data_IF_471220335318
#
_entry.id   IF_471220335318
#
_cell.length_a   1.000
_cell.length_b   1.000
_cell.length_c   1.000
_cell.angle_alpha   90.00
_cell.angle_beta   90.00
_cell.angle_gamma   90.00
#
_symmetry.space_group_name_H-M   'P 1'
#
loop_
_entity.id
_entity.type
_entity.pdbx_description
1 polymer ?
#
# COMPACT_ATOMS: atom_id res chain seq x y z
N UNK A 1 -5.26 5.59 21.01
CA UNK A 1 -4.92 4.13 21.28
C UNK A 1 -5.71 3.66 22.45
N UNK A 2 -5.09 4.41 23.84
CA UNK A 2 -5.32 3.87 24.95
C UNK A 2 -7.31 3.11 25.14
N UNK A 3 -7.93 3.49 24.42
CA UNK A 3 -9.24 3.73 24.10
C UNK A 3 -9.42 2.50 23.27
N UNK A 4 -8.70 2.11 22.13
CA UNK A 4 -8.69 0.98 21.08
C UNK A 4 -8.06 -0.07 21.99
N UNK A 5 -7.59 0.03 22.84
CA UNK A 5 -6.81 -1.14 23.34
C UNK A 5 -7.51 -1.62 24.54
N UNK A 6 -8.21 -0.67 25.23
CA UNK A 6 -9.50 -0.66 26.02
C UNK A 6 -10.72 -1.76 25.75
N UNK A 7 -11.47 -1.34 24.39
CA UNK A 7 -12.24 -2.09 23.78
C UNK A 7 -11.96 -3.11 22.98
N UNK A 8 -10.83 -2.98 22.22
CA UNK A 8 -10.93 -4.27 20.75
C UNK A 8 -9.59 -5.27 21.27
N UNK A 9 -8.83 -4.55 22.03
CA UNK A 9 -7.62 -5.31 22.03
C UNK A 9 -6.84 -5.92 23.67
N UNK A 10 -8.04 -6.26 24.08
CA UNK A 10 -7.56 -6.49 26.18
C UNK A 10 -6.48 -7.82 26.18
N UNK A 11 -5.19 -7.61 26.04
CA UNK A 11 -4.68 -8.61 26.65
C UNK A 11 -4.02 -9.06 24.84
N UNK A 12 -4.30 -8.41 23.47
CA UNK A 12 -3.59 -8.48 22.67
C UNK A 12 -2.52 -7.75 22.10
N UNK A 13 -1.80 -8.09 21.24
CA UNK A 13 -0.55 -7.31 20.81
C UNK A 13 -1.55 -6.28 19.93
N UNK A 14 -0.62 -4.78 19.59
CA UNK A 14 -1.58 -3.83 18.53
C UNK A 14 -0.25 -4.50 17.47
N UNK A 15 -0.91 -4.51 16.36
CA UNK A 15 0.07 -4.02 15.10
C UNK A 15 -0.29 -3.13 14.25
N UNK A 16 0.61 -1.63 14.17
CA UNK A 16 0.15 -0.66 12.91
C UNK A 16 0.31 -0.98 12.02
N UNK A 17 -1.00 -1.19 11.20
CA UNK A 17 -0.96 -1.20 9.51
C UNK A 17 -1.24 0.16 8.64
N UNK A 18 -0.51 0.31 8.01
CA UNK A 18 -0.74 1.68 7.00
C UNK A 18 -1.27 1.01 5.79
N UNK A 19 -2.58 1.55 4.97
CA UNK A 19 -2.83 1.32 3.97
C UNK A 19 -3.64 2.44 2.85
N UNK A 20 -3.19 2.69 1.72
CA UNK A 20 -3.57 3.38 0.46
C UNK A 20 -3.43 2.50 -0.74
N UNK A 21 -3.89 3.15 -1.99
CA UNK A 21 -3.98 2.63 -3.60
C UNK A 21 -2.83 3.41 -4.19
N UNK A 22 -2.37 2.51 -5.31
CA UNK A 22 -1.44 2.76 -5.97
C UNK A 22 -1.97 3.02 -7.91
N UNK A 23 -2.48 4.01 -8.43
CA UNK A 23 -2.68 3.67 -10.07
C UNK A 23 -1.61 3.16 -10.94
N UNK A 24 -1.43 1.98 -11.31
CA UNK A 24 -0.28 2.08 -12.20
C UNK A 24 -0.82 1.61 -13.72
N UNK A 25 -0.64 2.14 -14.88
CA UNK A 25 -0.87 1.97 -15.80
C UNK A 25 0.20 2.12 -17.11
N UNK A 26 -0.49 2.54 -18.63
CA UNK A 26 0.45 2.71 -19.72
C UNK A 26 1.16 3.74 -19.66
N UNK A 27 0.03 4.85 -19.09
CA UNK A 27 0.29 6.09 -19.25
C UNK A 27 0.72 6.48 -17.87
N UNK A 28 2.11 5.87 -17.65
CA UNK A 28 2.89 5.95 -16.54
C UNK A 28 4.00 7.57 -16.33
N UNK A 29 4.47 8.12 -15.03
CA UNK A 29 5.56 8.67 -15.19
C UNK A 29 6.48 8.25 -15.66
N UNK A 30 7.23 8.92 -16.27
CA UNK A 30 9.00 9.09 -16.35
C UNK A 30 9.73 9.09 -15.24
N UNK A 31 10.37 8.49 -14.76
CA UNK A 31 11.58 9.14 -13.47
C UNK A 31 12.71 8.87 -14.39
N UNK A 32 13.43 9.75 -13.57
CA UNK A 32 14.66 9.76 -13.89
C UNK A 32 15.83 8.58 -13.60
N UNK A 33 16.92 8.30 -14.35
CA UNK A 33 17.64 7.09 -14.38
C UNK A 33 18.93 7.81 -14.02
N UNK A 34 19.67 7.00 -13.23
CA UNK A 34 21.27 7.51 -13.61
C UNK A 34 22.01 6.75 -15.06
N UNK A 35 22.57 7.43 -15.31
CA UNK A 35 23.02 7.52 -16.71
C UNK A 35 24.86 7.94 -16.94
N UNK A 36 25.44 7.25 -17.73
CA UNK A 36 26.94 7.89 -18.16
C UNK A 36 26.77 9.57 -18.56
N UNK A 37 27.69 10.11 -17.82
CA UNK A 37 28.15 11.57 -18.07
C UNK A 37 28.09 11.70 -19.45
N UNK A 38 27.17 12.99 -19.67
CA UNK A 38 27.31 13.05 -21.27
C UNK A 38 25.80 12.05 -22.23
N UNK A 39 25.49 11.12 -21.80
CA UNK A 39 24.23 10.77 -22.14
C UNK A 39 22.73 11.25 -21.58
N UNK A 40 21.79 11.17 -22.65
CA UNK A 40 20.53 11.61 -22.35
C UNK A 40 20.05 10.25 -22.46
N UNK A 41 19.92 9.05 -21.73
CA UNK A 41 18.58 8.14 -21.61
C UNK A 41 17.31 8.63 -22.64
N UNK A 42 16.61 7.72 -23.58
CA UNK A 42 15.25 7.55 -23.91
C UNK A 42 14.55 6.84 -23.07
N UNK A 43 13.37 7.25 -22.82
CA UNK A 43 12.47 6.44 -22.34
C UNK A 43 10.95 6.28 -23.09
N UNK A 44 10.77 5.46 -23.54
CA UNK A 44 9.38 5.57 -24.57
C UNK A 44 8.43 6.13 -23.82
N UNK A 45 7.36 6.69 -24.11
CA UNK A 45 6.59 7.29 -23.76
C UNK A 45 4.60 6.55 -24.55
N UNK A 46 4.55 5.98 -23.38
CA UNK A 46 3.26 4.91 -23.69
C UNK A 46 1.93 5.80 -23.68
N UNK A 47 1.30 6.53 -24.65
CA UNK A 47 -0.28 7.03 -25.17
C UNK A 47 -1.29 6.24 -24.56
N UNK A 48 -1.27 4.88 -24.38
CA UNK A 48 -2.90 4.02 -24.29
C UNK A 48 -3.15 4.22 -22.87
N UNK A 49 -4.09 3.95 -22.51
CA UNK A 49 -4.89 4.32 -21.15
C UNK A 49 -5.40 3.03 -19.92
N UNK A 50 -4.82 1.99 -20.34
CA UNK A 50 -5.18 0.71 -19.37
C UNK A 50 -4.68 0.65 -18.15
N UNK A 51 -5.10 0.66 -17.17
CA UNK A 51 -4.71 0.51 -15.95
C UNK A 51 -5.19 -0.29 -14.51
N UNK A 52 -4.53 -0.69 -13.90
CA UNK A 52 -4.90 -1.66 -12.40
C UNK A 52 -4.43 -0.83 -11.06
N UNK A 53 -5.12 -0.96 -10.36
CA UNK A 53 -4.65 -0.34 -8.62
C UNK A 53 -4.00 -1.62 -8.19
N UNK A 54 -2.74 -1.04 -7.17
CA UNK A 54 -2.41 -1.94 -6.33
C UNK A 54 -3.28 -0.96 -5.02
N UNK A 55 -4.18 -1.83 -4.09
CA UNK A 55 -4.26 -1.60 -3.02
C UNK A 55 -3.07 -2.71 -1.77
N UNK A 56 -2.61 -1.41 -1.33
CA UNK A 56 -0.71 -1.97 -0.36
C UNK A 56 -1.20 -1.48 0.77
N UNK A 57 -1.19 -2.58 1.92
CA UNK A 57 -1.05 -2.48 3.00
C UNK A 57 0.45 -2.90 3.79
N UNK A 58 1.23 -1.81 4.99
CA UNK A 58 2.17 -2.39 5.16
C UNK A 58 2.12 -2.34 6.93
N UNK A 59 2.72 -3.13 7.50
CA UNK A 59 2.82 -3.29 8.84
C UNK A 59 4.57 -3.01 9.47
N UNK A 60 5.23 -1.58 8.87
CA UNK A 60 6.77 -1.42 9.36
C UNK A 60 7.21 -1.93 10.52
N UNK A 61 6.87 -1.89 11.81
CA UNK A 61 7.13 -2.86 12.99
C UNK A 61 7.34 -4.07 13.15
N UNK A 62 6.76 -4.88 12.04
CA UNK A 62 6.51 -6.15 11.39
C UNK A 62 7.07 -6.43 10.54
N UNK A 63 7.50 -5.87 9.34
CA UNK A 63 7.66 -6.06 8.28
C UNK A 63 6.96 -6.89 6.85
N UNK A 64 5.65 -6.79 7.63
CA UNK A 64 4.95 -7.51 7.37
C UNK A 64 4.24 -6.40 5.57
N UNK A 65 3.53 -7.29 4.60
CA UNK A 65 2.99 -6.34 4.11
C UNK A 65 1.68 -7.34 3.07
N UNK A 66 0.54 -6.81 3.21
CA UNK A 66 -0.60 -7.13 2.28
C UNK A 66 -1.24 -6.39 0.73
N UNK A 67 -0.95 -6.99 0.07
CA UNK A 67 -1.80 -6.10 -0.98
C UNK A 67 -2.53 -7.28 -2.45
N UNK A 68 -3.62 -6.34 -2.94
CA UNK A 68 -4.07 -6.93 -4.10
C UNK A 68 -3.72 -5.68 -5.11
N UNK A 69 -4.30 -6.45 -6.75
CA UNK A 69 -4.15 -5.52 -8.15
C UNK A 69 -5.32 -5.99 -8.62
N UNK A 70 -5.91 -4.45 -8.41
CA UNK A 70 -7.85 -4.66 -8.47
C UNK A 70 -7.93 -3.82 -9.92
N UNK A 71 -9.11 -4.06 -10.46
CA UNK A 71 -9.25 -3.37 -12.17
C UNK A 71 -10.18 -2.03 -11.65
N UNK A 72 -10.55 -1.70 -10.06
CA UNK A 72 -11.09 -0.78 -9.95
C UNK A 72 -10.17 -0.45 -8.50
N UNK A 73 -10.83 0.96 -8.01
CA UNK A 73 -10.73 1.71 -6.61
C UNK A 73 -11.71 1.82 -6.00
N UNK A 74 -12.70 0.86 -5.61
CA UNK A 74 -14.01 1.15 -5.15
C UNK A 74 -14.06 -0.16 -3.96
N UNK A 75 -15.30 0.19 -3.13
CA UNK A 75 -15.88 -1.05 -2.19
C UNK A 75 -15.75 -1.91 -2.00
N UNK A 76 -16.42 -2.90 -2.83
CA UNK A 76 -15.63 -4.38 -3.22
C UNK A 76 -14.06 -4.50 -3.20
N UNK A 77 -13.55 -3.66 -3.55
CA UNK A 77 -12.03 -4.36 -4.03
C UNK A 77 -11.64 -3.60 -2.64
N UNK A 78 -12.23 -2.81 -1.66
CA UNK A 78 -11.07 -1.85 -0.68
C UNK A 78 -11.64 -3.20 0.47
N UNK A 79 -12.96 -4.11 0.56
CA UNK A 79 -13.35 -5.48 1.56
C UNK A 79 -12.49 -6.76 0.67
N UNK A 80 -12.15 -6.78 -0.30
CA UNK A 80 -11.07 -7.96 -0.08
C UNK A 80 -9.95 -7.63 0.33
N UNK A 81 -9.14 -6.30 0.06
CA UNK A 81 -8.14 -5.97 1.03
C UNK A 81 -8.18 -6.01 2.31
N UNK A 82 -8.84 -5.53 3.18
CA UNK A 82 -9.46 -5.76 4.61
C UNK A 82 -9.41 -7.24 4.90
N UNK A 83 -9.88 -8.28 4.30
CA UNK A 83 -10.03 -9.66 4.37
C UNK A 83 -8.41 -9.85 4.16
N UNK A 84 -8.10 -9.49 3.70
CA UNK A 84 -6.23 -10.13 3.41
C UNK A 84 -5.26 -9.47 4.40
N UNK A 85 -5.68 -8.05 4.49
CA UNK A 85 -5.00 -7.57 5.46
C UNK A 85 -5.21 -8.70 7.11
N UNK A 86 -6.86 -8.86 7.36
CA UNK A 86 -6.59 -9.45 8.25
C UNK A 86 -6.35 -10.73 8.49
N UNK A 87 -6.35 -11.80 7.45
CA UNK A 87 -5.20 -13.09 7.49
C UNK A 87 -3.77 -12.96 7.30
N UNK A 88 -2.90 -11.34 7.27
CA UNK A 88 -1.82 -11.40 7.91
C UNK A 88 -1.78 -10.78 8.94
N UNK A 89 -2.67 -10.42 9.94
CA UNK A 89 -2.65 -10.45 11.18
C UNK A 89 -2.44 -11.04 12.15
N UNK A 90 -1.46 -11.39 13.52
CA UNK A 90 -0.90 -12.40 13.47
C UNK A 90 -2.39 -12.75 14.78
N UNK A 91 -2.54 -13.95 15.36
CA UNK A 91 -3.78 -14.70 16.05
C UNK A 91 -4.11 -13.83 17.05
N UNK A 92 -3.00 -13.79 17.64
CA UNK A 92 -2.84 -13.01 19.29
C UNK A 92 -2.68 -11.95 19.17
N UNK A 93 -2.65 -11.18 17.97
CA UNK A 93 -2.90 -9.17 17.75
C UNK A 93 -4.64 -8.61 17.09
N UNK A 94 -4.00 -7.52 17.28
CA UNK A 94 -5.16 -6.67 17.02
C UNK A 94 -4.56 -5.78 15.98
N UNK A 95 -5.27 -5.71 14.68
CA UNK A 95 -4.75 -4.34 13.99
C UNK A 95 -5.05 -2.75 13.92
N UNK A 96 -4.85 -2.02 13.94
CA UNK A 96 -5.13 -0.35 14.13
C UNK A 96 -4.62 -0.35 12.54
N UNK A 97 -5.63 -0.03 11.52
CA UNK A 97 -5.50 -0.04 9.96
C UNK A 97 -5.62 1.74 9.67
N UNK A 98 -5.11 2.12 9.94
CA UNK A 98 -4.69 3.46 9.63
C UNK A 98 -4.47 3.68 8.07
N UNK A 99 -5.55 4.46 7.37
CA UNK A 99 -6.33 4.64 5.49
C UNK A 99 -6.42 6.73 5.78
N UNK A 100 -6.59 7.14 4.31
CA UNK A 100 -7.08 8.41 4.44
C UNK A 100 -8.80 8.17 4.31
N UNK A 101 -9.46 8.74 4.27
CA UNK A 101 -10.80 9.10 4.13
C UNK A 101 -11.64 8.96 2.62
N UNK A 102 -10.78 8.34 1.49
CA UNK A 102 -11.55 7.96 0.42
C UNK A 102 -12.83 7.26 0.79
N UNK A 103 -13.56 7.50 -0.32
CA UNK A 103 -15.09 7.50 0.09
C UNK A 103 -15.44 5.46 -0.04
N UNK A 104 -14.71 4.86 -0.51
CA UNK A 104 -14.62 3.67 -0.45
C UNK A 104 -14.06 3.07 1.17
N UNK A 105 -12.97 3.72 1.62
CA UNK A 105 -12.81 3.25 2.88
C UNK A 105 -13.76 3.72 4.15
N UNK A 106 -14.60 4.84 3.58
CA UNK A 106 -15.83 5.17 5.01
C UNK A 106 -17.10 4.21 4.26
N UNK A 107 -17.02 3.65 3.85
CA UNK A 107 -18.28 3.27 3.23
C UNK A 107 -18.77 2.31 4.20
N UNK A 108 -20.59 2.25 5.01
CA UNK A 108 -21.22 1.79 5.82
C UNK A 108 -21.19 0.23 4.90
N UNK A 109 -20.74 0.03 3.93
CA UNK A 109 -21.40 -1.10 3.59
C UNK A 109 -20.14 -2.04 3.97
N UNK A 110 -18.84 -1.69 4.28
CA UNK A 110 -17.79 -2.22 4.51
C UNK A 110 -17.66 -2.93 5.69
N UNK A 111 -17.65 -4.52 6.16
CA UNK A 111 -17.86 -5.27 6.74
C UNK A 111 -16.20 -5.56 7.49
N UNK A 112 -16.12 -5.15 8.55
CA UNK A 112 -14.55 -5.06 9.48
C UNK A 112 -14.47 -6.06 10.00
N UNK A 113 -13.35 -7.01 9.43
CA UNK A 113 -13.17 -8.19 11.02
C UNK A 113 -12.83 -7.66 12.06
N UNK A 114 -13.03 -8.57 13.13
CA UNK A 114 -13.03 -8.40 14.80
C UNK A 114 -11.65 -8.57 14.63
N UNK A 115 -10.41 -8.41 14.45
CA UNK A 115 -9.25 -7.88 14.67
C UNK A 115 -8.83 -7.07 14.13
N UNK A 116 -9.47 -6.25 13.37
CA UNK A 116 -8.71 -4.59 12.66
C UNK A 116 -10.05 -3.63 13.17
N UNK A 117 -9.32 -2.58 13.69
CA UNK A 117 -9.86 -1.65 14.10
C UNK A 117 -9.25 0.32 12.87
N UNK A 118 -10.58 -0.05 11.65
CA UNK A 118 -9.85 1.43 11.29
C UNK A 118 -9.71 2.90 11.84
N UNK A 119 -8.81 3.53 11.68
CA UNK A 119 -8.16 4.52 12.04
C UNK A 119 -8.02 5.89 10.53
N UNK A 120 -9.02 6.47 10.51
CA UNK A 120 -8.98 7.87 9.49
C UNK A 120 -7.64 8.26 9.91
N UNK A 121 -6.90 9.21 8.79
CA UNK A 121 -6.11 10.06 9.00
C UNK A 121 -6.81 11.36 8.71
N UNK A 122 -6.57 12.47 9.36
CA UNK A 122 -6.77 13.41 8.96
C UNK A 122 -6.89 13.85 7.53
N UNK A 123 -8.13 14.86 7.12
CA UNK A 123 -7.88 14.53 5.83
C UNK A 123 -6.85 15.83 4.94
N UNK A 124 -6.26 15.35 3.97
CA UNK A 124 -5.08 15.98 3.30
C UNK A 124 -3.87 16.17 3.95
N UNK A 125 -3.86 15.12 4.70
CA UNK A 125 -2.08 14.34 5.45
C UNK A 125 -1.56 13.47 5.01
N UNK A 126 -1.16 13.06 3.38
CA UNK A 126 -0.48 12.11 2.81
C UNK A 126 0.89 11.50 3.65
N UNK A 127 1.37 12.76 3.92
CA UNK A 127 2.60 12.81 4.41
C UNK A 127 2.81 11.98 5.71
N UNK A 128 1.58 11.79 6.78
CA UNK A 128 1.11 10.88 7.53
C UNK A 128 1.26 9.82 7.08
N UNK A 129 1.37 8.71 6.13
CA UNK A 129 0.79 7.68 5.49
C UNK A 129 2.25 7.11 5.04
N UNK A 130 3.44 6.28 5.49
CA UNK A 130 4.46 5.82 4.77
C UNK A 130 4.27 4.92 3.68
N UNK A 131 2.94 4.52 3.51
CA UNK A 131 2.63 3.93 2.14
C UNK A 131 2.92 4.52 0.63
N UNK A 132 2.93 5.91 0.84
CA UNK A 132 3.01 6.84 -0.32
C UNK A 132 4.76 6.95 -0.52
N UNK A 133 5.51 6.63 0.67
CA UNK A 133 6.45 6.28 0.17
C UNK A 133 7.22 4.91 -0.76
N UNK A 134 6.70 4.02 -0.15
CA UNK A 134 6.45 2.48 -1.00
C UNK A 134 5.97 2.87 -2.34
N UNK A 135 5.11 3.59 -2.71
CA UNK A 135 4.61 3.63 -3.76
C UNK A 135 6.12 4.38 -4.64
N UNK A 136 6.02 5.69 -4.33
CA UNK A 136 7.63 5.76 -4.39
C UNK A 136 9.11 5.02 -5.40
N UNK A 137 9.15 5.00 -3.99
CA UNK A 137 10.18 3.26 -4.14
C UNK A 137 9.64 2.15 -5.51
N UNK A 138 8.65 1.83 -5.28
CA UNK A 138 8.15 0.85 -6.39
C UNK A 138 8.32 1.70 -7.67
N UNK A 139 7.80 2.88 -8.27
CA UNK A 139 8.05 3.77 -8.85
C UNK A 139 9.09 3.92 -9.88
N UNK A 140 9.76 4.13 -8.82
CA UNK A 140 11.17 4.34 -9.14
C UNK A 140 12.19 2.97 -9.35
N UNK A 141 11.94 2.11 -9.07
CA UNK A 141 13.07 0.88 -9.05
C UNK A 141 12.26 -0.15 -9.98
N UNK A 142 10.78 0.10 -9.85
CA UNK A 142 10.35 -1.69 -10.79
C UNK A 142 9.34 -1.09 -11.66
N UNK A 143 8.40 -0.14 -11.57
CA UNK A 143 7.11 0.34 -12.05
C UNK A 143 6.89 1.16 -13.06
N UNK A 144 8.27 2.11 -13.19
CA UNK A 144 8.49 3.56 -13.90
C UNK A 144 9.28 3.43 -15.51
N UNK A 145 9.29 4.01 -16.26
CA UNK A 145 9.74 3.61 -17.74
C UNK A 145 9.87 2.12 -18.44
N UNK A 146 8.37 1.70 -17.94
CA UNK A 146 7.89 0.56 -18.98
C UNK A 146 6.77 0.98 -20.02
N UNK A 147 6.79 0.22 -20.73
CA UNK A 147 5.70 0.04 -21.86
C UNK A 147 4.80 -1.46 -21.28
N UNK A 148 3.82 -1.30 -20.99
CA UNK A 148 3.07 -2.13 -20.32
C UNK A 148 2.44 -2.67 -21.82
N UNK A 149 2.08 -4.14 -22.56
CA UNK A 149 1.39 -4.30 -23.43
C UNK A 149 -0.03 -4.30 -23.37
N UNK A 150 -0.41 -4.96 -22.28
CA UNK A 150 -1.60 -5.10 -22.19
C UNK A 150 -2.38 -4.55 -20.61
N UNK A 151 -3.31 -5.31 -20.24
CA UNK A 151 -3.85 -5.03 -18.74
C UNK A 151 -3.35 -6.25 -18.10
N UNK A 152 -3.34 -7.80 -18.39
CA UNK A 152 -2.45 -8.44 -18.15
C UNK A 152 -1.15 -8.10 -17.42
N UNK A 153 -0.29 -8.21 -18.49
CA UNK A 153 1.05 -7.20 -18.17
C UNK A 153 0.72 -6.19 -17.08
N UNK A 154 -0.08 -5.61 -16.93
CA UNK A 154 0.22 -4.35 -15.96
C UNK A 154 -0.09 -5.38 -14.67
N UNK A 155 -0.95 -6.41 -14.44
CA UNK A 155 -1.59 -6.82 -13.59
C UNK A 155 -0.33 -7.46 -12.88
N UNK A 156 0.58 -8.32 -13.93
CA UNK A 156 1.74 -9.22 -13.89
C UNK A 156 2.96 -8.75 -13.18
N UNK A 157 3.12 -7.00 -13.73
CA UNK A 157 4.45 -6.15 -13.07
C UNK A 157 3.81 -5.98 -11.53
N UNK A 158 2.56 -5.16 -11.05
CA UNK A 158 2.41 -5.25 -10.09
C UNK A 158 1.97 -5.93 -9.01
N UNK A 159 2.33 -7.21 -9.39
CA UNK A 159 2.26 -8.60 -8.60
C UNK A 159 3.52 -8.56 -7.96
N UNK A 160 4.34 -9.31 -9.28
CA UNK A 160 5.71 -9.25 -8.85
C UNK A 160 6.34 -7.97 -8.39
N UNK A 161 6.02 -6.88 -8.70
CA UNK A 161 6.88 -5.48 -7.64
C UNK A 161 6.45 -5.68 -6.28
N UNK A 162 4.98 -5.91 -5.85
CA UNK A 162 4.89 -6.08 -4.63
C UNK A 162 5.47 -7.08 -4.03
N UNK A 163 5.38 -8.45 -4.35
CA UNK A 163 6.00 -9.62 -4.21
C UNK A 163 7.58 -9.15 -3.60
N UNK A 164 8.15 -8.45 -4.65
CA UNK A 164 9.66 -8.17 -4.38
C UNK A 164 9.70 -7.07 -3.49
N UNK A 165 8.66 -6.76 -3.06
CA UNK A 165 8.79 -5.86 -1.73
C UNK A 165 8.68 -6.66 -0.74
N UNK A 166 7.98 -7.63 -0.51
CA UNK A 166 7.16 -8.02 0.57
C UNK A 166 8.40 -9.18 0.55
N UNK A 167 9.12 -9.47 -0.06
CA UNK A 167 10.27 -10.53 0.27
C UNK A 167 11.18 -9.85 1.23
N UNK A 168 11.54 -8.44 1.26
CA UNK A 168 12.20 -8.14 1.63
C UNK A 168 12.05 -7.02 2.89
N UNK A 169 11.41 -7.70 4.49
CA UNK A 169 10.59 -7.13 5.11
C UNK A 169 11.52 -5.82 5.78
N UNK A 170 12.72 -6.02 5.46
CA UNK A 170 13.62 -5.28 6.42
C UNK A 170 13.22 -3.76 5.34
N UNK A 171 13.33 -3.69 3.91
CA UNK A 171 12.80 -2.94 3.56
C UNK A 171 11.15 -2.23 3.73
N UNK A 172 10.76 -2.70 4.32
CA UNK A 172 9.06 -2.49 4.39
C UNK A 172 9.49 -1.53 5.86
N UNK A 173 10.17 -2.05 6.87
CA UNK A 173 10.62 -1.60 8.13
C UNK A 173 11.34 0.45 7.53
N UNK A 174 12.37 -0.20 6.67
CA UNK A 174 12.94 1.18 6.49
C UNK A 174 12.22 2.34 5.75
N UNK A 175 11.47 1.76 5.49
CA UNK A 175 10.55 2.87 4.13
C UNK A 175 9.72 3.46 5.14
N UNK A 176 8.98 2.31 5.98
CA UNK A 176 7.75 2.70 6.55
C UNK A 176 7.80 3.14 7.89
N UNK A 177 9.25 3.02 8.84
CA UNK A 177 9.05 3.41 10.08
C UNK A 177 8.14 5.17 9.99
N UNK A 178 7.59 5.07 10.96
CA UNK A 178 7.61 6.55 11.78
C UNK A 178 7.66 6.59 13.39
N UNK A 179 8.50 7.54 13.86
CA UNK A 179 8.60 7.76 15.42
C UNK A 179 7.61 8.07 16.32
N UNK A 180 6.37 8.56 15.28
CA UNK A 180 5.36 8.91 16.20
C UNK A 180 4.56 7.96 15.99
N UNK A 181 4.24 6.84 15.24
CA UNK A 181 3.61 5.72 15.00
C UNK A 181 4.32 4.52 15.74
N UNK A 182 5.68 4.31 16.69
CA UNK A 182 6.63 3.33 17.06
C UNK A 182 6.22 3.86 19.22
N UNK A 183 5.80 4.80 19.71
CA UNK A 183 5.70 5.37 20.41
C UNK A 183 4.42 5.32 21.53
N UNK A 184 3.63 3.71 21.28
CA UNK A 184 2.79 3.09 21.93
C UNK A 184 2.80 2.18 22.76
#
# INVERSE_FOLDING_TARGET
MAEIRARHARGKQIEIWFQDEARIGQKNKLTRRWARRGTRPRAPHDQRTKWAYIFGAICPELGKGAGLVMPYADTPAMQAHIEEISAMVDQNAHAILILDQAGWHMSTKLSVPSNITLLPLPPRSPELNPVENVWQFMRDNWLSNRVFQDYDDIVAHCGEAWNKLTDQPWRIMSIGLRDWANRF
#
